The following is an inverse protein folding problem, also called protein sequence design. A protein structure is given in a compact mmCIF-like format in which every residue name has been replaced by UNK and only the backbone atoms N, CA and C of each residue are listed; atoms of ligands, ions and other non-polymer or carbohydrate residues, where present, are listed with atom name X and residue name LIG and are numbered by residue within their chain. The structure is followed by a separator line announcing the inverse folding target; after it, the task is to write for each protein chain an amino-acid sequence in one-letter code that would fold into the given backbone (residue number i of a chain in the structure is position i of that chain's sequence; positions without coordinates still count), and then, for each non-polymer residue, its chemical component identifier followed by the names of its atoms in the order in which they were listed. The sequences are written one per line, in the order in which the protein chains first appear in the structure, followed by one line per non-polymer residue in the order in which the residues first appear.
data_IF_240459397553
#
_entry.id   IF_240459397553
#
_cell.length_a   1.000
_cell.length_b   1.000
_cell.length_c   1.000
_cell.angle_alpha   90.00
_cell.angle_beta   90.00
_cell.angle_gamma   90.00
#
_symmetry.space_group_name_H-M   'P 1'
#
loop_
_entity.id
_entity.type
_entity.pdbx_description
1 polymer ?
#
# COMPACT_ATOMS: atom_id res chain seq x y z
N UNK A 1 -27.30 -11.48 15.81
CA UNK A 1 -26.28 -10.66 15.54
C UNK A 1 -25.27 -10.40 13.80
N UNK A 2 -26.36 -9.88 12.81
CA UNK A 2 -25.31 -9.87 11.63
C UNK A 2 -24.06 -9.28 12.12
N UNK A 3 -23.32 -9.68 11.63
CA UNK A 3 -21.88 -9.57 11.63
C UNK A 3 -21.90 -8.22 10.93
N UNK A 4 -21.11 -7.45 11.16
CA UNK A 4 -20.95 -6.47 9.96
C UNK A 4 -19.91 -6.45 9.56
N UNK A 5 -19.73 -6.60 7.81
CA UNK A 5 -19.24 -7.37 7.00
C UNK A 5 -17.84 -6.43 7.13
N UNK A 6 -16.78 -6.98 7.33
CA UNK A 6 -15.16 -6.26 7.39
C UNK A 6 -15.17 -5.81 6.06
N UNK A 7 -15.39 -3.93 6.13
CA UNK A 7 -15.06 -4.01 4.65
C UNK A 7 -13.62 -3.27 4.83
N UNK A 8 -12.40 -3.71 3.70
CA UNK A 8 -11.35 -2.90 3.26
C UNK A 8 -11.56 -2.29 2.08
N UNK A 9 -11.19 -1.19 2.35
CA UNK A 9 -10.80 -0.35 1.04
C UNK A 9 -9.31 -0.41 0.35
N UNK A 10 -9.16 -1.42 -0.18
CA UNK A 10 -7.98 -2.14 -0.17
C UNK A 10 -7.02 -1.14 -0.96
N UNK A 11 -7.06 -1.18 -1.89
CA UNK A 11 -6.00 -0.66 -2.91
C UNK A 11 -6.87 0.71 -3.63
N UNK A 12 -5.28 1.73 -2.85
CA UNK A 12 -5.20 3.01 -3.60
C UNK A 12 -4.22 2.66 -4.85
N UNK A 13 -4.44 2.16 -5.78
CA UNK A 13 -3.15 2.55 -6.76
C UNK A 13 -3.23 3.94 -7.47
N UNK A 14 -1.49 3.99 -6.75
CA UNK A 14 -1.03 5.49 -7.69
C UNK A 14 -0.48 5.46 -8.50
N UNK A 15 0.25 4.19 -8.61
CA UNK A 15 1.04 3.83 -9.78
C UNK A 15 2.34 2.87 -9.24
N UNK A 16 3.67 3.40 -10.14
CA UNK A 16 5.11 2.24 -9.62
C UNK A 16 4.97 0.89 -10.10
N UNK A 17 6.24 0.32 -9.42
CA UNK A 17 6.83 -1.23 -10.35
C UNK A 17 5.65 -2.18 -9.95
N UNK A 18 5.02 -1.97 -8.84
CA UNK A 18 4.15 -3.23 -8.22
C UNK A 18 3.02 -3.29 -9.38
N UNK A 19 2.66 -2.23 -9.51
CA UNK A 19 1.12 -2.20 -11.46
C UNK A 19 2.08 -2.62 -12.30
N UNK A 20 3.17 -2.61 -12.84
CA UNK A 20 3.54 -2.90 -14.37
C UNK A 20 3.71 -4.40 -14.69
N UNK A 21 3.31 -4.59 -16.32
CA UNK A 21 3.32 -5.75 -16.80
C UNK A 21 4.71 -5.59 -18.01
N UNK A 22 5.67 -6.50 -17.77
CA UNK A 22 6.63 -6.72 -19.21
C UNK A 22 5.66 -6.98 -20.46
N UNK A 23 5.81 -5.91 -21.06
CA UNK A 23 4.93 -6.39 -22.93
C UNK A 23 5.46 -7.71 -23.74
N UNK A 24 4.91 -8.68 -23.71
CA UNK A 24 5.62 -9.53 -24.51
C UNK A 24 6.62 -9.26 -25.64
N UNK A 25 6.02 -8.51 -26.63
CA UNK A 25 6.81 -8.04 -27.82
C UNK A 25 7.44 -7.31 -28.11
N UNK A 26 7.67 -6.37 -26.68
CA UNK A 26 8.45 -4.78 -26.98
C UNK A 26 9.17 -4.59 -25.39
N UNK A 27 9.14 -5.46 -24.62
CA UNK A 27 9.94 -5.64 -23.48
C UNK A 27 9.75 -4.35 -22.37
N UNK A 28 8.59 -3.48 -22.75
CA UNK A 28 8.59 -2.69 -22.05
C UNK A 28 7.60 -2.48 -20.78
N UNK A 29 8.39 -1.88 -19.55
CA UNK A 29 6.99 -2.16 -18.40
C UNK A 29 6.41 -1.38 -18.87
N UNK A 30 4.72 -1.71 -18.92
CA UNK A 30 3.25 -1.31 -18.56
C UNK A 30 2.33 -1.10 -18.21
N UNK A 31 1.90 0.19 -17.18
CA UNK A 31 1.13 0.32 -16.36
C UNK A 31 0.13 -0.98 -16.96
N UNK A 32 -0.78 -1.22 -15.58
CA UNK A 32 -1.83 -2.04 -15.73
C UNK A 32 -2.79 -2.26 -14.83
N UNK A 33 -3.99 -2.37 -15.82
CA UNK A 33 -5.29 -2.63 -15.00
C UNK A 33 -5.61 -3.58 -13.34
N UNK A 34 -6.17 -2.79 -12.47
CA UNK A 34 -6.41 -3.56 -11.68
C UNK A 34 -7.08 -5.32 -11.66
N UNK A 35 -7.86 -5.08 -13.04
CA UNK A 35 -8.02 -6.56 -13.20
C UNK A 35 -7.00 -7.83 -13.11
N UNK A 36 -6.00 -7.41 -13.80
CA UNK A 36 -4.90 -8.01 -13.83
C UNK A 36 -4.11 -8.73 -12.52
N UNK A 37 -4.20 -7.70 -11.29
CA UNK A 37 -3.78 -7.69 -10.04
C UNK A 37 -4.31 -9.20 -9.53
N UNK A 38 -5.49 -9.31 -9.73
CA UNK A 38 -5.84 -10.58 -9.38
C UNK A 38 -5.69 -11.64 -9.93
N UNK A 39 -5.29 -11.57 -11.40
CA UNK A 39 -4.73 -12.89 -11.60
C UNK A 39 -3.44 -13.14 -11.54
N UNK A 40 -2.69 -12.04 -11.00
CA UNK A 40 -1.58 -12.52 -10.57
C UNK A 40 -1.17 -12.61 -9.11
N UNK A 41 -2.03 -12.46 -8.34
CA UNK A 41 -2.30 -12.74 -6.93
C UNK A 41 -3.75 -13.30 -6.74
N UNK A 42 -3.97 -14.28 -6.94
CA UNK A 42 -4.78 -15.04 -6.59
C UNK A 42 -5.31 -15.32 -5.27
N UNK A 43 -4.43 -15.50 -4.76
CA UNK A 43 -4.42 -15.48 -3.14
C UNK A 43 -5.18 -14.35 -2.08
N UNK A 44 -5.45 -13.56 -2.87
CA UNK A 44 -6.29 -11.88 -2.41
C UNK A 44 -8.01 -12.72 -2.46
N UNK A 45 -8.12 -13.40 -3.17
CA UNK A 45 -9.68 -13.99 -3.39
C UNK A 45 -10.31 -14.75 -1.72
N UNK A 46 -9.13 -15.07 -1.18
CA UNK A 46 -8.81 -16.25 0.37
C UNK A 46 -9.30 -15.23 1.08
N UNK A 47 -8.99 -13.99 0.99
CA UNK A 47 -9.61 -13.25 1.82
C UNK A 47 -11.11 -13.07 2.51
N UNK A 48 -11.49 -13.08 3.73
CA UNK A 48 -12.96 -13.37 4.22
C UNK A 48 -13.81 -12.08 4.32
N UNK A 49 -12.89 -10.48 3.82
CA UNK A 49 -13.46 -9.67 3.67
C UNK A 49 -13.48 -9.24 2.23
N UNK A 50 -14.25 -7.69 2.07
CA UNK A 50 -14.69 -7.84 1.04
C UNK A 50 -13.27 -6.05 0.66
N UNK A 51 -12.95 -6.52 -0.30
CA UNK A 51 -11.77 -5.41 -1.22
C UNK A 51 -12.29 -4.61 -2.12
N UNK A 52 -12.41 -3.21 -2.06
CA UNK A 52 -12.81 -2.54 -2.92
C UNK A 52 -11.18 -1.37 -3.33
N UNK A 53 -11.42 -1.09 -4.75
CA UNK A 53 -10.15 -0.28 -5.42
C UNK A 53 -10.35 0.55 -5.80
N UNK A 54 -9.60 1.55 -5.74
CA UNK A 54 -9.70 2.63 -6.38
C UNK A 54 -8.20 3.02 -6.74
N UNK A 55 -8.28 3.52 -8.42
CA UNK A 55 -6.83 3.82 -9.51
C UNK A 55 -6.90 4.91 -9.83
N UNK A 56 -5.90 5.28 -9.64
CA UNK A 56 -5.21 6.95 -10.03
C UNK A 56 -5.24 6.81 -11.63
N UNK A 57 -5.83 7.56 -12.43
CA UNK A 57 -6.17 7.69 -14.07
C UNK A 57 -5.74 9.10 -14.28
N UNK A 58 -4.50 8.96 -15.38
CA UNK A 58 -3.41 7.80 -15.66
C UNK A 58 -2.76 7.62 -14.30
N UNK A 59 -2.03 6.39 -14.12
CA UNK A 59 -1.05 5.60 -13.12
C UNK A 59 0.01 6.74 -12.65
N UNK A 60 0.30 7.31 -11.93
CA UNK A 60 1.45 8.49 -11.68
C UNK A 60 3.02 7.82 -11.27
N UNK A 61 4.20 8.11 -12.00
CA UNK A 61 5.48 7.41 -11.34
C UNK A 61 5.43 8.74 -10.06
N UNK A 62 6.12 7.60 -9.10
CA UNK A 62 6.48 8.30 -7.79
C UNK A 62 7.40 9.26 -7.92
N UNK A 63 8.27 9.42 -9.30
CA UNK A 63 9.02 10.56 -9.24
C UNK A 63 8.22 11.85 -9.56
N UNK A 64 7.26 11.94 -10.05
CA UNK A 64 6.05 13.01 -10.55
C UNK A 64 5.22 13.29 -8.99
N UNK A 65 5.17 12.32 -7.52
CA UNK A 65 4.28 12.67 -6.91
C UNK A 65 4.84 14.15 -6.47
N UNK A 66 3.38 15.09 -5.98
CA UNK A 66 3.27 16.71 -5.01
C UNK A 66 2.36 16.48 -4.22
N UNK A 67 2.11 17.35 -4.16
CA UNK A 67 1.87 18.36 -2.68
C UNK A 67 -0.13 17.91 -3.35
N UNK A 68 -0.27 17.85 -4.50
CA UNK A 68 -1.82 17.90 -5.10
C UNK A 68 -2.09 16.76 -5.00
N UNK A 69 -1.24 15.68 -5.35
CA UNK A 69 -1.52 14.05 -5.20
C UNK A 69 -1.78 13.94 -3.91
N UNK A 70 -0.85 14.07 -3.01
CA UNK A 70 -1.22 13.86 -1.71
C UNK A 70 -2.18 14.51 -1.28
N UNK A 71 -3.24 15.56 -1.38
CA UNK A 71 -4.38 16.18 -1.14
C UNK A 71 -5.34 15.26 -1.98
N UNK A 72 -4.94 14.47 -3.07
CA UNK A 72 -6.09 13.78 -4.09
C UNK A 72 -6.57 12.42 -2.48
N UNK A 73 -5.34 11.70 -2.49
CA UNK A 73 -4.76 10.58 -1.30
C UNK A 73 -5.71 11.08 -0.22
N UNK A 74 -5.88 12.00 0.57
CA UNK A 74 -6.42 12.57 1.54
C UNK A 74 -7.71 12.83 1.51
N UNK A 75 -8.67 13.07 0.55
CA UNK A 75 -9.42 13.03 0.50
C UNK A 75 -10.32 11.89 -0.13
N UNK A 76 -9.46 10.87 -0.83
CA UNK A 76 -10.20 9.72 -1.23
C UNK A 76 -10.45 8.71 0.57
N UNK A 77 -9.29 8.70 1.20
CA UNK A 77 -9.49 8.04 2.72
C UNK A 77 -10.06 8.91 3.27
N UNK A 78 -10.54 10.05 3.19
CA UNK A 78 -11.35 10.92 4.24
C UNK A 78 -12.60 10.64 3.85
N UNK A 79 -13.31 10.65 2.36
CA UNK A 79 -14.66 10.46 1.71
C UNK A 79 -15.00 9.20 2.03
N UNK A 80 -14.08 8.58 2.29
CA UNK A 80 -14.53 7.32 2.52
C UNK A 80 -13.86 6.08 3.33
N UNK A 81 -13.75 7.27 4.81
CA UNK A 81 -13.23 7.03 6.16
C UNK A 81 -13.84 6.23 6.96
N UNK A 82 -15.60 6.32 6.66
CA UNK A 82 -16.70 5.46 7.22
C UNK A 82 -16.96 4.60 7.38
N UNK A 83 -16.93 4.03 6.20
CA UNK A 83 -17.05 2.99 4.82
C UNK A 83 -15.94 1.96 5.14
N UNK A 84 -14.88 2.32 5.26
CA UNK A 84 -13.68 0.86 5.40
C UNK A 84 -13.00 0.52 6.54
N UNK A 85 -12.21 -0.58 6.69
CA UNK A 85 -11.75 -0.24 8.24
C UNK A 85 -10.02 -0.13 8.13
N UNK A 86 -9.57 0.13 6.90
CA UNK A 86 -8.06 0.25 7.09
C UNK A 86 -8.20 0.94 5.07
N UNK A 87 -6.90 1.43 4.77
CA UNK A 87 -5.98 1.68 3.38
C UNK A 87 -5.00 0.85 3.01
N UNK A 88 -4.73 0.57 2.38
CA UNK A 88 -3.37 0.24 1.58
C UNK A 88 -3.15 1.04 0.01
N UNK A 89 -2.36 1.36 0.13
CA UNK A 89 -1.71 2.26 -0.96
C UNK A 89 -0.17 1.88 -1.78
N UNK A 90 -1.07 0.75 -3.00
CA UNK A 90 0.26 0.80 -3.79
C UNK A 90 0.87 2.03 -4.40
N UNK A 91 2.23 1.77 -3.83
CA UNK A 91 2.76 3.12 -4.53
C UNK A 91 4.25 2.75 -4.91
N UNK A 92 4.87 4.03 -5.90
CA UNK A 92 6.68 3.58 -5.86
C UNK A 92 7.08 3.74 -5.44
N UNK A 93 8.41 3.13 -5.25
CA UNK A 93 9.39 2.92 -4.17
C UNK A 93 10.14 4.07 -3.85
N UNK A 94 10.18 5.08 -4.97
CA UNK A 94 11.02 6.65 -4.68
C UNK A 94 10.81 7.28 -3.69
N UNK A 95 9.36 7.51 -3.79
CA UNK A 95 8.99 8.92 -2.80
C UNK A 95 7.83 8.19 -1.96
N UNK A 96 7.78 6.86 -2.00
CA UNK A 96 6.99 6.20 -1.17
C UNK A 96 7.45 6.85 0.53
N UNK A 97 8.46 6.66 0.95
CA UNK A 97 8.73 7.79 2.41
C UNK A 97 8.33 9.07 2.71
N UNK A 98 7.94 9.76 1.55
CA UNK A 98 7.69 10.82 1.48
C UNK A 98 6.43 11.26 1.40
N UNK A 99 5.61 10.16 0.84
CA UNK A 99 4.58 10.10 0.63
C UNK A 99 3.92 9.91 2.42
N UNK A 100 4.16 8.84 2.55
CA UNK A 100 4.17 8.54 4.15
C UNK A 100 4.28 9.47 5.27
N UNK A 101 5.41 9.89 4.92
CA UNK A 101 5.68 11.24 5.96
C UNK A 101 4.42 12.37 6.03
N UNK A 102 4.10 12.65 4.93
CA UNK A 102 3.08 13.88 4.64
C UNK A 102 1.89 12.79 4.82
N UNK A 103 1.26 12.32 4.22
CA UNK A 103 -0.24 11.79 5.18
C UNK A 103 0.09 11.56 6.11
N UNK A 104 0.85 10.66 6.92
CA UNK A 104 1.05 10.98 8.99
C UNK A 104 0.76 12.25 9.46
N UNK A 105 0.96 13.34 8.89
CA UNK A 105 1.27 14.90 9.24
C UNK A 105 -0.45 14.94 8.58
N UNK A 106 -1.30 14.65 7.49
CA UNK A 106 -2.13 15.51 6.47
C UNK A 106 -3.65 14.61 7.32
N UNK A 107 -3.39 13.64 7.74
CA UNK A 107 -4.33 12.71 8.04
C UNK A 107 -4.52 12.83 10.41
N UNK A 108 -5.28 14.19 9.98
CA UNK A 108 -5.28 14.19 11.75
C UNK A 108 -6.40 13.41 12.21
N UNK A 109 -6.26 13.44 13.68
CA UNK A 109 -7.19 11.92 13.98
C UNK A 109 -7.09 10.48 13.69
N UNK A 110 -6.39 10.21 12.82
CA UNK A 110 -6.33 9.01 12.65
C UNK A 110 -6.49 7.54 12.95
N UNK A 111 -7.20 7.08 13.12
CA UNK A 111 -7.82 5.62 13.50
C UNK A 111 -8.12 4.30 13.49
N UNK A 112 -7.05 4.48 11.85
CA UNK A 112 -7.00 3.36 11.32
C UNK A 112 -5.85 2.87 10.60
N UNK A 113 -5.67 1.93 10.09
CA UNK A 113 -4.49 1.87 9.34
C UNK A 113 -4.57 2.45 8.05
N UNK A 114 -3.34 3.22 7.72
CA UNK A 114 -3.07 3.13 6.41
C UNK A 114 -1.61 2.97 5.90
N UNK A 115 -1.27 2.06 5.07
CA UNK A 115 -0.90 0.60 4.68
C UNK A 115 -0.03 1.64 3.61
N UNK A 116 1.14 2.14 3.29
CA UNK A 116 2.08 2.37 2.07
C UNK A 116 2.81 0.89 1.45
N UNK A 117 2.93 0.53 0.79
CA UNK A 117 3.58 -0.96 -0.28
C UNK A 117 3.81 -0.37 -1.77
N UNK A 118 4.76 -1.22 -2.37
CA UNK A 118 5.26 -1.70 -3.54
C UNK A 118 6.07 -3.13 -3.92
N UNK A 119 6.99 -2.27 -4.47
CA UNK A 119 7.78 -3.50 -4.82
C UNK A 119 9.00 -2.98 -5.49
N UNK A 120 9.70 -4.02 -5.84
CA UNK A 120 11.60 -3.43 -6.53
C UNK A 120 10.76 -4.17 -8.06
N UNK A 121 10.12 -5.39 -7.68
CA UNK A 121 9.89 -6.22 -9.17
C UNK A 121 8.54 -6.04 -9.38
N UNK A 122 8.53 -5.93 -10.67
CA UNK A 122 6.79 -6.21 -11.24
C UNK A 122 5.88 -7.06 -10.60
N UNK A 123 4.63 -6.95 -10.77
CA UNK A 123 4.53 -8.27 -9.65
C UNK A 123 3.96 -9.74 -10.44
N UNK A 124 3.94 -9.68 -11.77
CA UNK A 124 4.11 -10.67 -13.03
C UNK A 124 5.26 -11.06 -13.10
N UNK A 125 6.35 -10.83 -12.18
CA UNK A 125 7.56 -11.62 -12.88
C UNK A 125 7.73 -12.50 -11.21
N UNK A 126 8.24 -13.98 -11.90
CA UNK A 126 8.67 -14.59 -11.41
C UNK A 126 8.90 -14.68 -9.81
N UNK A 127 9.84 -14.30 -9.46
CA UNK A 127 10.73 -13.96 -7.80
C UNK A 127 10.32 -12.44 -7.46
N UNK A 128 8.89 -11.74 -7.90
CA UNK A 128 8.69 -10.60 -7.24
C UNK A 128 8.06 -10.46 -5.46
N UNK A 129 9.20 -9.50 -5.25
CA UNK A 129 8.50 -8.96 -3.92
C UNK A 129 7.33 -8.45 -3.86
N UNK A 130 6.63 -7.87 -4.20
CA UNK A 130 5.27 -7.27 -4.89
C UNK A 130 4.07 -8.26 -4.29
N UNK A 131 4.30 -9.26 -4.57
CA UNK A 131 3.23 -10.41 -3.61
C UNK A 131 3.34 -10.34 -2.23
N UNK A 132 4.05 -10.64 -1.43
CA UNK A 132 4.14 -10.46 -0.75
C UNK A 132 3.33 -9.74 0.27
N UNK A 133 4.97 -8.79 0.03
CA UNK A 133 4.33 -7.17 0.04
C UNK A 133 2.62 -6.81 -0.20
N UNK A 134 2.50 -7.27 -0.58
CA UNK A 134 0.35 -7.10 -1.17
C UNK A 134 -0.30 -7.58 0.25
N UNK A 135 -0.24 -9.07 -0.05
CA UNK A 135 -0.85 -9.39 1.26
C UNK A 135 -0.59 -9.57 2.22
N UNK A 136 0.49 -9.37 2.50
CA UNK A 136 0.58 -8.50 4.28
C UNK A 136 0.76 -7.00 4.55
N UNK A 137 0.60 -6.46 3.48
CA UNK A 137 0.19 -4.75 3.72
C UNK A 137 -1.57 -5.22 4.11
N UNK A 138 -2.69 -5.39 3.06
CA UNK A 138 -3.51 -6.15 3.20
C UNK A 138 -3.89 -6.72 4.48
N UNK A 139 -3.22 -7.73 5.15
CA UNK A 139 -3.63 -8.53 6.85
C UNK A 139 -3.21 -7.55 7.74
N UNK A 140 -2.59 -6.72 7.41
CA UNK A 140 -2.03 -5.66 8.44
C UNK A 140 -2.96 -4.45 8.66
N UNK A 141 -3.64 -4.25 7.47
CA UNK A 141 -4.48 -2.91 7.48
C UNK A 141 -6.07 -3.69 8.35
N UNK A 142 -6.07 -5.44 7.87
CA UNK A 142 -7.64 -6.08 8.36
C UNK A 142 -7.44 -6.26 9.75
N UNK A 143 -5.64 -6.30 10.35
CA UNK A 143 -5.87 -7.17 11.84
C UNK A 143 -6.08 -5.85 13.12
N UNK A 144 -6.71 -6.63 14.06
CA UNK A 144 -7.80 -6.37 15.13
C UNK A 144 -7.16 -6.89 16.09
N UNK A 145 -7.12 -6.38 17.74
CA UNK A 145 -7.02 -7.14 18.43
C UNK A 145 -8.18 -7.63 19.17
N UNK A 146 -8.11 -8.11 20.42
CA UNK A 146 -9.52 -8.62 21.11
C UNK A 146 -10.28 -7.90 21.83
N UNK A 147 -10.15 -6.45 21.09
CA UNK A 147 -11.58 -5.35 21.74
C UNK A 147 -12.25 -4.99 20.33
N UNK A 148 -11.42 -5.63 19.02
CA UNK A 148 -11.90 -5.15 17.65
C UNK A 148 -11.58 -4.24 17.08
N UNK A 149 -10.59 -3.38 17.89
CA UNK A 149 -10.13 -2.35 17.14
C UNK A 149 -8.73 -2.67 16.27
N UNK A 150 -8.59 -1.57 15.41
CA UNK A 150 -6.76 -1.58 14.95
C UNK A 150 -5.71 -2.37 15.12
N UNK A 151 -5.25 -2.83 14.76
CA UNK A 151 -3.49 -3.34 15.55
C UNK A 151 -2.92 -2.03 15.36
N UNK A 152 -2.77 -1.59 14.17
CA UNK A 152 -1.52 -0.31 13.65
C UNK A 152 -2.39 0.89 13.13
N UNK A 153 -3.65 1.48 13.92
CA UNK A 153 -3.81 2.97 13.65
C UNK A 153 -2.89 4.15 12.96
N UNK A 154 -2.41 4.05 12.41
CA UNK A 154 -1.51 4.85 11.57
C UNK A 154 -1.03 4.63 10.44
N UNK A 155 -0.08 5.32 9.33
CA UNK A 155 0.38 5.84 8.67
C UNK A 155 1.94 4.84 8.47
N UNK A 156 1.65 3.32 7.93
CA UNK A 156 2.58 2.91 7.74
C UNK A 156 3.45 2.59 6.53
N UNK A 157 4.57 1.99 6.19
CA UNK A 157 5.25 1.63 4.91
C UNK A 157 5.54 0.10 5.76
N UNK A 158 4.89 -0.90 4.92
CA UNK A 158 5.48 -2.54 5.05
C UNK A 158 6.15 -2.72 3.48
N UNK A 159 7.21 -3.19 4.14
CA UNK A 159 8.25 -3.62 3.21
C UNK A 159 9.51 -4.37 3.27
N UNK A 160 9.59 -5.45 2.27
CA UNK A 160 10.82 -6.28 3.25
C UNK A 160 10.44 -6.83 4.29
N UNK A 161 9.57 -7.45 5.23
CA UNK A 161 9.25 -8.28 5.92
C UNK A 161 9.41 -7.17 7.37
N UNK A 162 8.95 -5.77 6.85
CA UNK A 162 9.19 -5.02 7.99
C UNK A 162 8.07 -3.91 8.32
N UNK A 163 7.45 -3.65 9.16
CA UNK A 163 6.26 -2.79 9.29
C UNK A 163 6.79 -1.74 9.75
N UNK A 164 6.97 -0.61 9.43
CA UNK A 164 7.91 0.66 9.38
C UNK A 164 6.34 2.12 10.23
N UNK A 165 6.55 2.75 11.00
CA UNK A 165 6.38 3.70 10.70
C UNK A 165 6.55 4.94 9.72
N UNK A 166 5.14 5.89 8.94
CA UNK A 166 5.47 6.22 8.18
C UNK A 166 6.44 7.38 7.88
N UNK A 167 6.41 8.41 9.15
CA UNK A 167 6.99 9.25 9.58
C UNK A 167 8.80 9.20 10.16
N UNK A 168 8.71 7.90 10.37
CA UNK A 168 10.45 7.67 10.66
C UNK A 168 11.13 6.03 9.25
N UNK A 169 10.63 6.39 8.18
CA UNK A 169 10.96 6.10 7.13
C UNK A 169 11.28 6.49 6.05
N UNK A 170 13.24 5.90 5.82
CA UNK A 170 13.84 6.62 4.72
C UNK A 170 13.83 5.13 3.75
N UNK A 171 14.10 5.50 2.24
CA UNK A 171 14.57 4.46 1.61
C UNK A 171 16.21 4.77 1.27
N UNK A 172 16.66 3.59 1.44
CA UNK A 172 18.35 3.53 1.49
C UNK A 172 18.62 2.86 0.34
N UNK A 173 18.37 2.41 -0.20
CA UNK A 173 18.32 1.44 -1.51
C UNK A 173 17.53 1.50 -2.66
N UNK A 174 18.12 1.79 -3.95
CA UNK A 174 17.30 1.82 -5.26
C UNK A 174 17.04 -0.05 -5.33
N UNK A 175 18.01 -0.87 -5.64
CA UNK A 175 17.67 -2.27 -5.69
C UNK A 175 17.34 -3.70 -4.80
N UNK A 176 17.90 -3.19 -3.42
CA UNK A 176 17.69 -3.96 -2.36
C UNK A 176 15.93 -4.08 -2.58
N UNK A 177 15.86 -5.69 -2.14
CA UNK A 177 14.36 -6.16 -1.42
C UNK A 177 14.34 -5.56 -0.06
N UNK A 178 15.12 -5.07 0.87
CA UNK A 178 15.30 -4.34 2.09
C UNK A 178 15.88 -2.75 1.69
N UNK A 179 14.99 -2.00 1.19
CA UNK A 179 14.65 -1.04 0.64
C UNK A 179 15.13 0.55 1.98
N UNK A 180 14.01 -0.23 2.66
CA UNK A 180 13.77 0.93 3.61
C UNK A 180 13.62 0.26 5.14
N UNK A 181 14.03 1.93 5.82
CA UNK A 181 14.95 1.63 7.07
C UNK A 181 14.27 2.88 8.13
N UNK A 182 14.31 2.44 9.67
CA UNK A 182 13.26 3.36 10.56
C UNK A 182 15.15 3.73 11.57
N UNK A 183 15.52 4.55 11.17
CA UNK A 183 16.93 4.71 11.64
C UNK A 183 16.96 5.01 13.43
N UNK A 184 16.06 5.59 13.54
CA UNK A 184 16.05 6.35 14.95
C UNK A 184 14.53 5.73 15.55
N UNK A 185 13.72 4.71 15.07
CA UNK A 185 12.50 4.23 15.94
C UNK A 185 12.59 2.93 15.76
N UNK A 186 12.39 1.87 16.71
CA UNK A 186 12.46 0.31 15.60
C UNK A 186 11.04 0.10 15.54
N UNK A 187 11.07 -1.01 14.07
CA UNK A 187 10.28 -1.63 13.38
C UNK A 187 9.08 -1.48 14.22
N UNK A 188 8.23 -1.71 14.03
CA UNK A 188 6.57 -1.64 14.64
C UNK A 188 6.12 -3.23 14.31
N UNK A 189 7.04 -4.33 13.17
CA UNK A 189 6.46 -5.44 13.69
C UNK A 189 7.81 -5.88 12.47
N UNK A 190 7.52 -7.24 12.48
CA UNK A 190 8.84 -8.09 11.41
C UNK A 190 7.86 -9.31 11.28
#
# INVERSE_FOLDING_TARGET
LVGSEMCIRDRIYTGGTIGMIENAETGALESFNFEHLQKHVPEVQNFTFRIDTYQFDPPMDSSDMDPDAWRKLVRIISDNYNQYTGFVILHGTDTMAYTASALSFMLEGLNKPVILTGSQLPIGMLRTDGKENLITAIEIAAAKNSAGEPLVPEVCIFFGNHLLRGNRTTKISAESFNAFVSTNYPPLAQ
#
